data_IF_836253577954
#
_entry.id   IF_836253577954
#
_cell.length_a   1.000
_cell.length_b   1.000
_cell.length_c   1.000
_cell.angle_alpha   90.00
_cell.angle_beta   90.00
_cell.angle_gamma   90.00
#
_symmetry.space_group_name_H-M   'P 1'
#
loop_
_entity.id
_entity.type
_entity.pdbx_description
1 polymer ?
#
# COMPACT_ATOMS: atom_id res chain seq x y z
N UNK A 1 -0.10 -6.77 -3.02
CA UNK A 1 0.96 -6.34 -1.76
C UNK A 1 1.73 -7.12 -1.72
N UNK A 2 1.88 -8.46 -2.56
CA UNK A 2 3.26 -8.98 -2.20
C UNK A 2 4.60 -8.51 -2.17
N UNK A 3 5.40 -8.68 -0.94
CA UNK A 3 6.43 -8.38 -0.92
C UNK A 3 7.48 -9.43 -0.86
N UNK A 4 8.34 -9.06 -1.60
CA UNK A 4 9.61 -10.73 -1.86
C UNK A 4 11.08 -9.69 -1.46
N UNK A 5 10.78 -8.90 -0.76
CA UNK A 5 12.08 -8.73 0.11
C UNK A 5 13.93 -8.39 -0.63
N UNK A 6 13.05 -7.57 -2.55
CA UNK A 6 13.68 -7.53 -3.30
C UNK A 6 13.14 -6.84 -4.21
N UNK A 7 13.82 -5.53 -5.11
CA UNK A 7 13.52 -4.03 -5.62
C UNK A 7 12.42 -4.39 -6.25
N UNK A 8 12.38 -5.64 -7.30
CA UNK A 8 11.72 -6.23 -8.35
C UNK A 8 10.00 -7.05 -7.48
N UNK A 9 10.46 -6.84 -5.74
CA UNK A 9 8.59 -7.16 -5.45
C UNK A 9 9.22 -6.59 -4.64
N UNK A 10 8.80 -5.33 -4.21
CA UNK A 10 8.71 -4.04 -3.02
C UNK A 10 7.16 -3.83 -2.40
N UNK A 11 6.53 -4.72 -2.71
CA UNK A 11 5.15 -4.50 -1.50
C UNK A 11 4.46 -3.16 -1.67
N UNK A 12 3.22 -3.39 -1.69
CA UNK A 12 2.33 -2.22 -1.38
C UNK A 12 2.21 -1.65 -2.93
N UNK A 13 2.63 -2.47 -4.14
CA UNK A 13 2.24 -1.74 -5.43
C UNK A 13 1.15 -1.55 -5.79
N UNK A 14 -0.19 -1.78 -5.11
CA UNK A 14 -1.40 -0.92 -5.39
C UNK A 14 -1.73 0.59 -4.71
N UNK A 15 -0.59 1.27 -3.24
CA UNK A 15 -0.28 2.12 -3.02
C UNK A 15 0.38 3.34 -4.05
N UNK A 16 1.22 2.28 -4.24
CA UNK A 16 2.48 3.05 -5.30
C UNK A 16 1.21 3.19 -7.04
N UNK A 17 0.37 2.67 -7.06
CA UNK A 17 -0.72 2.72 -8.51
C UNK A 17 -1.98 4.08 -8.00
N UNK A 18 -2.10 4.02 -6.87
CA UNK A 18 -2.62 4.97 -6.25
C UNK A 18 -1.77 6.36 -6.31
N UNK A 19 -0.96 6.62 -5.74
CA UNK A 19 0.00 7.27 -5.77
C UNK A 19 0.42 8.15 -7.10
N UNK A 20 0.31 7.61 -8.09
CA UNK A 20 0.93 7.70 -9.30
C UNK A 20 -0.73 8.15 -9.99
N UNK A 21 -1.69 7.63 -10.05
CA UNK A 21 -3.02 8.28 -10.21
C UNK A 21 -3.28 9.54 -9.06
N UNK A 22 -2.67 9.99 -8.29
CA UNK A 22 -2.92 11.64 -7.40
C UNK A 22 -2.05 12.09 -7.79
N UNK A 23 -0.72 11.91 -8.48
CA UNK A 23 0.57 12.43 -9.17
C UNK A 23 -0.65 13.09 -10.42
N UNK A 24 -0.97 12.16 -11.33
CA UNK A 24 -1.58 12.29 -13.06
C UNK A 24 -2.77 13.36 -12.64
N UNK A 25 -3.73 13.30 -11.24
CA UNK A 25 -4.76 13.92 -10.97
C UNK A 25 -4.15 15.57 -10.66
N UNK A 26 -3.39 15.78 -9.51
CA UNK A 26 -2.55 16.45 -9.62
C UNK A 26 -1.93 17.46 -11.02
N UNK A 27 -1.25 17.05 -11.92
CA UNK A 27 -0.72 17.25 -12.21
C UNK A 27 -1.39 17.90 -14.15
N UNK A 28 -2.57 17.17 -13.95
CA UNK A 28 -4.01 17.26 -14.90
C UNK A 28 -5.11 17.49 -14.77
N UNK A 29 -5.65 18.11 -13.63
CA UNK A 29 -6.93 18.44 -13.05
C UNK A 29 -7.20 19.88 -13.86
N UNK A 30 -6.31 20.78 -13.66
CA UNK A 30 -6.43 21.83 -14.02
C UNK A 30 -7.17 21.84 -15.67
N UNK A 31 -6.51 21.02 -16.38
CA UNK A 31 -7.70 20.73 -17.39
C UNK A 31 -8.81 20.91 -17.97
N UNK A 32 -9.24 19.88 -16.73
CA UNK A 32 -10.98 19.44 -16.62
C UNK A 32 -11.48 20.62 -15.31
N UNK A 33 -10.89 21.84 -14.99
CA UNK A 33 -11.37 22.90 -14.39
C UNK A 33 -11.24 22.40 -12.74
N UNK A 34 -10.31 21.98 -12.45
CA UNK A 34 -10.34 21.52 -11.18
C UNK A 34 -8.95 22.38 -10.47
N UNK A 35 -8.75 22.15 -9.30
CA UNK A 35 -7.71 22.98 -8.38
C UNK A 35 -6.93 21.90 -7.88
N UNK A 36 -5.32 21.33 -8.08
CA UNK A 36 -4.33 21.17 -8.08
C UNK A 36 -4.01 21.33 -6.35
N UNK A 37 -4.25 22.16 -6.18
CA UNK A 37 -3.96 22.63 -4.16
C UNK A 37 -5.44 22.05 -3.54
N UNK A 38 -5.97 21.79 -4.43
CA UNK A 38 -7.97 22.09 -3.61
C UNK A 38 -8.24 20.05 -3.18
N UNK A 39 -7.02 19.38 -3.62
CA UNK A 39 -7.48 18.25 -3.85
C UNK A 39 -8.19 16.95 -2.80
N UNK A 40 -9.13 16.42 -2.68
CA UNK A 40 -9.58 15.70 -1.49
C UNK A 40 -9.64 14.11 -1.95
N UNK A 41 -9.01 13.44 -0.87
CA UNK A 41 -9.10 12.12 -1.23
C UNK A 41 -9.82 11.48 -0.11
N UNK A 42 -10.57 9.91 -0.51
CA UNK A 42 -11.80 9.59 0.26
C UNK A 42 -11.87 8.78 -0.44
N UNK A 43 -12.45 7.32 0.89
CA UNK A 43 -12.14 5.72 0.70
C UNK A 43 -12.66 5.46 2.14
N UNK A 44 -13.96 4.20 1.52
CA UNK A 44 -14.78 3.58 2.52
C UNK A 44 -14.00 1.92 2.69
N UNK A 45 -13.94 1.36 3.19
CA UNK A 45 -13.52 0.26 3.91
C UNK A 45 -11.90 0.57 3.70
N UNK A 46 -11.60 -0.51 2.79
CA UNK A 46 -9.93 -0.83 1.94
C UNK A 46 -9.76 -0.04 1.57
N UNK A 47 -10.43 1.17 1.05
CA UNK A 47 -10.49 2.71 0.51
C UNK A 47 -10.03 3.26 1.45
N UNK A 48 -10.63 3.32 3.08
CA UNK A 48 -10.11 4.21 4.15
C UNK A 48 -9.14 3.94 4.28
N UNK A 49 -8.39 2.54 4.46
CA UNK A 49 -7.28 2.22 4.56
C UNK A 49 -6.10 2.91 3.77
N UNK A 50 -6.69 2.99 2.11
CA UNK A 50 -5.57 3.49 1.72
C UNK A 50 -5.93 5.10 1.54
N UNK A 51 -6.75 5.50 1.78
CA UNK A 51 -6.50 6.82 1.95
C UNK A 51 -5.48 6.80 3.49
N UNK A 52 -5.52 6.33 4.72
CA UNK A 52 -4.80 6.08 6.09
C UNK A 52 -3.19 5.67 5.15
N UNK A 53 -3.02 5.09 4.50
CA UNK A 53 -1.54 4.95 3.84
C UNK A 53 -1.33 6.16 3.31
N UNK A 54 -2.09 6.52 2.71
CA UNK A 54 -1.55 7.88 2.08
C UNK A 54 -1.41 9.38 2.78
N UNK A 55 -2.34 9.15 4.01
CA UNK A 55 -1.72 10.21 4.80
C UNK A 55 -0.35 9.67 5.74
N UNK A 56 -0.06 8.54 6.39
CA UNK A 56 1.29 7.98 6.49
C UNK A 56 2.25 8.00 6.02
N UNK A 57 2.31 7.77 4.56
CA UNK A 57 3.37 7.75 3.46
C UNK A 57 3.80 9.60 3.19
N UNK A 58 5.24 9.12 3.55
CA UNK A 58 5.91 10.67 3.26
C UNK A 58 6.12 10.84 1.91
N UNK A 59 5.68 9.49 0.69
CA UNK A 59 5.79 9.70 -0.76
C UNK A 59 4.85 10.39 -1.12
N UNK A 60 3.53 10.39 -0.88
CA UNK A 60 2.56 11.59 -1.19
C UNK A 60 2.06 12.59 -0.44
N UNK A 61 3.46 13.42 0.19
CA UNK A 61 3.05 14.34 0.96
C UNK A 61 3.05 15.58 -0.29
N UNK A 62 1.83 16.62 0.45
CA UNK A 62 1.82 17.25 -0.60
C UNK A 62 1.04 16.96 -1.94
N UNK A 63 0.07 15.79 -2.05
CA UNK A 63 -0.15 15.57 -3.40
C UNK A 63 -2.32 15.72 -2.81
N UNK A 64 -2.86 16.23 -1.79
CA UNK A 64 -3.40 16.24 -1.92
C UNK A 64 -3.64 17.27 -0.32
N UNK A 65 -4.96 18.18 0.00
CA UNK A 65 -5.12 18.78 1.17
C UNK A 65 -6.29 17.73 2.28
N UNK A 66 -6.63 17.51 1.44
CA UNK A 66 -8.35 16.55 2.69
C UNK A 66 -8.35 15.84 2.66
N UNK A 67 -8.90 14.69 3.84
CA UNK A 67 -8.99 13.41 4.01
C UNK A 67 -10.06 13.28 4.24
N UNK A 68 -10.97 12.20 3.64
CA UNK A 68 -12.50 11.47 4.03
C UNK A 68 -11.98 10.23 4.33
N UNK A 69 -12.44 9.73 5.90
CA UNK A 69 -11.97 8.08 6.30
C UNK A 69 -13.21 7.57 6.37
N UNK A 70 -14.44 6.79 5.75
CA UNK A 70 -15.13 5.79 6.42
C UNK A 70 -15.34 4.30 6.56
N UNK A 71 -15.76 3.79 7.55
CA UNK A 71 -16.00 2.37 7.91
C UNK A 71 -14.67 1.75 7.69
N UNK A 72 -13.49 2.67 8.07
CA UNK A 72 -12.16 1.91 8.10
C UNK A 72 -11.13 2.84 8.80
N UNK A 73 -11.03 2.80 9.93
CA UNK A 73 -9.49 4.14 11.19
C UNK A 73 -8.76 2.75 10.90
N UNK A 74 -7.51 3.42 11.09
CA UNK A 74 -6.12 3.19 10.89
C UNK A 74 -5.51 1.44 11.17
N UNK A 75 -4.75 1.16 10.58
CA UNK A 75 -4.18 -0.24 10.60
C UNK A 75 -3.71 -0.65 12.18
N UNK A 76 -4.44 -0.30 12.65
CA UNK A 76 -4.45 -0.11 14.29
C UNK A 76 -3.78 -1.66 15.32
N UNK A 77 -4.47 -3.12 14.68
CA UNK A 77 -4.23 -4.32 14.90
C UNK A 77 -2.87 -5.08 14.39
N UNK A 78 -1.71 -4.77 15.07
CA UNK A 78 -0.16 -5.74 14.93
C UNK A 78 -0.32 -6.71 14.77
N UNK A 79 -1.85 -7.64 14.68
CA UNK A 79 -1.73 -8.77 14.48
C UNK A 79 -2.09 -9.77 12.57
N UNK A 80 -3.63 -9.06 12.31
CA UNK A 80 -4.40 -9.04 11.24
C UNK A 80 -4.39 -8.08 9.64
N UNK A 81 -3.98 -6.87 9.68
CA UNK A 81 -4.75 -6.07 8.60
C UNK A 81 -3.06 -5.38 8.04
N UNK A 82 -1.99 -5.74 8.58
CA UNK A 82 -0.69 -5.58 8.13
C UNK A 82 0.04 -6.80 8.41
N UNK A 83 1.32 -6.51 7.64
CA UNK A 83 2.44 -7.97 7.80
C UNK A 83 3.59 -6.70 7.97
N UNK A 84 4.55 -7.22 8.51
CA UNK A 84 6.22 -6.89 8.92
C UNK A 84 6.66 -7.34 7.13
N UNK A 85 7.86 -6.84 6.69
CA UNK A 85 8.89 -7.32 6.33
C UNK A 85 9.18 -8.47 5.98
N UNK A 86 9.32 -9.62 7.38
CA UNK A 86 9.70 -10.45 7.49
C UNK A 86 8.42 -11.45 7.31
N UNK A 87 7.17 -10.98 7.90
CA UNK A 87 6.21 -12.16 7.87
C UNK A 87 5.74 -12.20 6.22
N UNK A 88 5.68 -10.94 5.56
CA UNK A 88 5.38 -10.81 4.29
C UNK A 88 6.28 -11.68 2.99
N UNK A 89 7.52 -11.27 3.20
CA UNK A 89 8.68 -12.81 2.81
C UNK A 89 7.97 -14.18 2.98
N UNK A 90 7.61 -14.46 4.13
CA UNK A 90 7.21 -15.58 4.49
C UNK A 90 6.22 -16.11 3.44
N UNK A 91 5.04 -14.99 3.76
CA UNK A 91 3.80 -15.37 3.16
C UNK A 91 4.23 -15.42 1.86
N UNK A 92 4.93 -14.63 0.88
CA UNK A 92 5.17 -14.40 -0.38
C UNK A 92 5.77 -16.02 -0.89
N UNK A 93 6.70 -16.63 0.19
CA UNK A 93 7.75 -17.68 -0.61
C UNK A 93 6.58 -18.85 -0.16
N UNK A 94 5.23 -19.13 0.85
CA UNK A 94 5.01 -20.10 0.66
C UNK A 94 3.70 -19.99 -0.58
N UNK A 95 3.48 -18.83 -1.01
CA UNK A 95 2.90 -18.94 -2.51
C UNK A 95 3.14 -19.44 -3.40
N UNK A 96 4.87 -19.32 -3.32
CA UNK A 96 5.61 -19.57 -4.18
C UNK A 96 5.95 -20.84 -4.47
N UNK A 97 6.22 -21.78 -2.98
CA UNK A 97 6.21 -23.04 -2.91
C UNK A 97 4.63 -24.14 -3.20
N UNK A 98 3.63 -23.39 -2.90
CA UNK A 98 2.40 -23.89 -3.35
C UNK A 98 2.27 -23.98 -4.83
N UNK A 99 2.51 -22.93 -5.37
CA UNK A 99 2.72 -22.85 -7.12
C UNK A 99 4.13 -23.87 -7.61
N UNK A 100 5.11 -24.64 -6.91
CA UNK A 100 6.07 -24.88 -7.34
C UNK A 100 6.91 -24.73 -7.93
N UNK A 101 6.90 -22.79 -7.72
CA UNK A 101 8.11 -21.71 -7.99
C UNK A 101 9.34 -22.09 -6.85
N UNK A 102 9.42 -22.64 -5.69
CA UNK A 102 10.48 -22.59 -4.94
C UNK A 102 11.42 -23.32 -4.82
N UNK A 103 11.65 -24.56 -6.17
CA UNK A 103 12.44 -25.06 -6.64
C UNK A 103 13.50 -24.05 -7.69
N UNK A 104 13.05 -22.73 -8.10
CA UNK A 104 13.23 -21.86 -9.15
C UNK A 104 14.30 -21.07 -8.68
N UNK A 105 15.37 -21.29 -8.35
CA UNK A 105 16.53 -19.63 -8.49
C UNK A 105 16.28 -18.66 -8.31
N UNK A 106 15.17 -18.48 -9.15
CA UNK A 106 14.29 -16.90 -9.14
C UNK A 106 12.63 -17.43 -9.00
N UNK A 107 12.60 -17.91 -7.68
CA UNK A 107 10.94 -17.55 -7.62
C UNK A 107 9.63 -16.93 -7.49
N UNK A 108 10.59 -15.85 -7.97
CA UNK A 108 9.52 -14.82 -8.31
C UNK A 108 8.87 -14.38 -10.16
N UNK A 109 10.39 -14.37 -10.65
CA UNK A 109 10.13 -14.79 -12.07
C UNK A 109 9.28 -16.26 -12.45
N UNK A 110 9.60 -17.05 -11.93
CA UNK A 110 8.42 -18.18 -11.29
C UNK A 110 7.11 -17.64 -11.58
N UNK A 111 6.73 -17.11 -9.96
CA UNK A 111 5.39 -16.85 -9.69
C UNK A 111 5.10 -15.59 -11.01
N UNK A 112 5.62 -14.85 -11.54
CA UNK A 112 5.22 -14.03 -12.60
C UNK A 112 4.69 -14.35 -14.07
N UNK A 113 5.75 -16.11 -14.24
CA UNK A 113 4.63 -17.05 -15.07
C UNK A 113 3.78 -17.74 -14.60
N UNK A 114 3.10 -17.96 -13.58
CA UNK A 114 2.02 -18.41 -13.02
C UNK A 114 0.43 -18.17 -13.01
N UNK A 115 -0.93 -18.47 -13.11
CA UNK A 115 -1.60 -18.52 -13.62
C UNK A 115 -2.31 -17.23 -12.49
N UNK A 116 -3.12 -15.50 -12.87
CA UNK A 116 -3.15 -15.06 -11.71
C UNK A 116 -3.99 -15.04 -10.92
N UNK A 117 -5.07 -16.17 -11.29
CA UNK A 117 -6.45 -16.54 -10.42
C UNK A 117 -5.87 -17.47 -9.64
N UNK A 118 -4.53 -18.65 -9.91
CA UNK A 118 -3.97 -19.27 -9.00
C UNK A 118 -3.50 -18.46 -8.01
N UNK A 119 -2.40 -17.36 -8.16
CA UNK A 119 -2.03 -16.64 -7.53
C UNK A 119 -2.95 -16.28 -6.17
N UNK A 120 -3.50 -15.47 -6.91
CA UNK A 120 -4.75 -14.64 -6.00
C UNK A 120 -5.87 -15.84 -4.54
N UNK A 121 -6.07 -17.13 -5.83
CA UNK A 121 -7.02 -18.04 -5.14
C UNK A 121 -6.66 -18.38 -3.68
N UNK A 122 -4.96 -18.39 -3.87
CA UNK A 122 -3.78 -19.05 -2.33
C UNK A 122 -4.10 -17.79 -1.72
N UNK A 123 -4.19 -16.65 -2.12
CA UNK A 123 -3.90 -15.26 -0.91
C UNK A 123 -3.76 -15.66 0.50
N UNK A 124 -2.46 -15.57 0.51
CA UNK A 124 -1.93 -15.69 2.34
C UNK A 124 -1.45 -14.56 2.55
N UNK A 125 -2.16 -13.48 2.47
CA UNK A 125 -1.40 -11.81 2.83
C UNK A 125 -0.64 -10.93 1.77
N UNK A 126 -1.25 -11.64 0.43
CA UNK A 126 -0.64 -11.39 -0.42
C UNK A 126 -1.35 -10.07 -0.85
N UNK A 127 -2.47 -9.66 -0.46
CA UNK A 127 -3.12 -8.36 -0.62
C UNK A 127 -3.08 -7.40 0.63
N UNK A 128 -2.82 -8.02 1.71
CA UNK A 128 -2.24 -6.89 3.05
C UNK A 128 -1.57 -6.15 2.88
N UNK A 129 -1.53 -4.50 3.60
CA UNK A 129 -0.58 -3.92 3.30
C UNK A 129 0.84 -4.22 4.26
N UNK A 130 2.30 -4.05 3.78
CA UNK A 130 3.27 -4.38 4.05
C UNK A 130 4.13 -3.19 4.85
N UNK A 131 4.51 -3.01 6.61
CA UNK A 131 5.02 -2.36 7.06
C UNK A 131 6.54 -2.26 7.35
N UNK A 132 7.27 -1.26 7.19
CA UNK A 132 8.82 -1.41 7.25
C UNK A 132 9.32 -0.88 5.47
N UNK A 133 8.14 -0.77 4.70
CA UNK A 133 8.64 -0.41 2.81
C UNK A 133 8.60 1.13 2.96
N UNK A 134 9.44 1.95 1.88
CA UNK A 134 9.14 2.33 1.55
C UNK A 134 8.12 3.77 1.59
N UNK A 135 7.18 2.86 1.01
CA UNK A 135 6.01 3.72 1.02
C UNK A 135 4.97 3.54 2.51
N UNK A 136 5.21 2.81 3.35
CA UNK A 136 4.93 2.85 4.68
C UNK A 136 6.04 2.25 5.91
N UNK A 137 6.91 3.37 6.37
CA UNK A 137 7.66 2.95 6.80
C UNK A 137 7.32 3.00 8.48
N UNK A 138 6.77 3.09 8.71
CA UNK A 138 6.21 3.44 9.78
C UNK A 138 4.70 2.82 10.56
N UNK A 139 4.31 2.72 11.54
CA UNK A 139 3.43 1.94 12.03
C UNK A 139 2.51 3.69 12.76
N UNK A 140 1.21 3.22 12.24
CA UNK A 140 0.29 4.28 12.07
C UNK A 140 0.15 5.26 13.96
N UNK A 141 0.56 3.93 14.61
CA UNK A 141 0.57 4.61 16.20
C UNK A 141 2.40 5.37 16.16
N UNK A 142 3.38 4.40 15.92
CA UNK A 142 4.64 5.19 15.69
C UNK A 142 4.60 6.35 14.80
N UNK A 143 4.06 6.80 13.84
CA UNK A 143 3.07 8.30 12.99
C UNK A 143 3.24 9.26 14.37
N UNK A 144 2.06 8.61 14.27
CA UNK A 144 1.39 9.80 15.81
C UNK A 144 2.31 10.22 16.88
N UNK A 145 3.29 8.79 17.35
CA UNK A 145 3.92 9.44 18.39
C UNK A 145 4.83 10.19 17.89
N UNK A 146 5.37 10.51 16.81
CA UNK A 146 6.64 10.86 16.15
C UNK A 146 6.62 12.05 15.40
N UNK A 147 5.03 12.00 14.89
CA UNK A 147 4.51 13.26 14.26
C UNK A 147 5.14 13.05 13.18
N UNK A 148 5.53 12.12 12.30
CA UNK A 148 5.78 11.65 11.26
C UNK A 148 4.68 11.06 10.18
N UNK A 149 3.97 11.92 9.73
CA UNK A 149 2.73 12.01 8.63
C UNK A 149 2.18 13.24 8.15
N UNK A 150 1.44 13.16 7.35
CA UNK A 150 1.57 15.00 6.59
C UNK A 150 0.30 15.12 7.21
N UNK A 151 0.87 16.43 7.77
CA UNK A 151 0.61 17.02 8.69
C UNK A 151 -0.41 18.60 7.92
N UNK A 152 -1.58 19.24 8.55
CA UNK A 152 -2.10 20.46 8.03
C UNK A 152 -3.01 19.94 6.62
N UNK A 153 -3.68 18.91 7.01
CA UNK A 153 -4.98 18.39 6.23
C UNK A 153 -6.01 18.54 6.89
N UNK A 154 -6.96 18.67 6.28
CA UNK A 154 -8.55 18.75 7.01
C UNK A 154 -9.02 17.32 7.19
N UNK A 155 -9.20 16.05 7.94
CA UNK A 155 -9.54 15.15 7.71
C UNK A 155 -11.19 15.17 8.29
N UNK A 156 -11.71 14.17 8.13
CA UNK A 156 -13.18 13.96 8.15
C UNK A 156 -13.43 12.43 8.69
#
# INVERSE_FOLDING_TARGET
FLYGGREDAPGNVGFYDQLLALKWVRDNIHAFGGDRDQITIFGESAGSWSVSAHILSPLSKGMFKRAIMESGAHLYNKDRDVLNTTEAVLEAKQVARLLNCSESEDWLKCLRKADGMAVINLDNGLTVPVLGTEFLPISAQKAFETKKFNSGLDLI
#
